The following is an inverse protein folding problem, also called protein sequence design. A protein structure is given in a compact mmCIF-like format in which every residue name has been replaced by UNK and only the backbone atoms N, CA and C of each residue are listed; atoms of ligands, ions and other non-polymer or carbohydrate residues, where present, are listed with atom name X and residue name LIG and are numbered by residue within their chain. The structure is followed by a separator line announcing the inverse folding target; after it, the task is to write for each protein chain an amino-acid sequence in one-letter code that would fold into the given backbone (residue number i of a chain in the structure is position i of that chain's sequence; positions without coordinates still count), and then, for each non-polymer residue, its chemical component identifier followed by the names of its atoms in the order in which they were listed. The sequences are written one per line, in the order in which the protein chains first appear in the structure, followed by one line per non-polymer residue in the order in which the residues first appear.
data_IF_051171317732
#
_entry.id   IF_051171317732
#
_cell.length_a   1.000
_cell.length_b   1.000
_cell.length_c   1.000
_cell.angle_alpha   90.00
_cell.angle_beta   90.00
_cell.angle_gamma   90.00
#
_symmetry.space_group_name_H-M   'P 1'
#
loop_
_entity.id
_entity.type
_entity.pdbx_description
1 polymer ?
#
# COMPACT_ATOMS: atom_id res chain seq x y z
N UNK A 1 6.35 -1.01 -13.61
CA UNK A 1 5.34 -1.78 -12.34
C UNK A 1 5.47 -3.37 -12.64
N UNK A 2 5.55 -3.82 -11.30
CA UNK A 2 5.75 -5.71 -11.13
C UNK A 2 5.17 -6.04 -11.72
N UNK A 3 3.03 -5.77 -11.76
CA UNK A 3 2.34 -6.28 -12.04
C UNK A 3 1.40 -5.34 -13.82
N UNK A 4 0.48 -5.47 -14.19
CA UNK A 4 0.13 -4.76 -15.17
C UNK A 4 -1.41 -4.74 -14.84
N UNK A 5 -2.34 -3.52 -15.25
CA UNK A 5 -3.13 -2.83 -15.21
C UNK A 5 -4.62 -4.10 -15.14
N UNK A 6 -4.69 -4.61 -15.54
CA UNK A 6 -5.33 -6.09 -15.63
C UNK A 6 -5.54 -6.92 -13.87
N UNK A 7 -4.37 -6.86 -13.51
CA UNK A 7 -4.33 -7.47 -12.17
C UNK A 7 -4.60 -7.24 -11.03
N UNK A 8 -4.76 -5.59 -10.93
CA UNK A 8 -5.54 -4.85 -9.96
C UNK A 8 -6.58 -5.50 -9.77
N UNK A 9 -7.52 -5.63 -10.16
CA UNK A 9 -9.09 -6.56 -9.99
C UNK A 9 -8.83 -7.59 -8.74
N UNK A 10 -7.85 -8.11 -8.76
CA UNK A 10 -7.60 -9.51 -7.99
C UNK A 10 -7.19 -9.15 -6.52
N UNK A 11 -6.69 -7.99 -6.30
CA UNK A 11 -6.73 -7.53 -5.17
C UNK A 11 -7.53 -7.46 -4.04
N UNK A 12 -7.04 -7.73 -2.63
CA UNK A 12 -8.02 -7.65 -1.28
C UNK A 12 -7.98 -6.13 -0.58
N UNK A 13 -6.92 -5.85 -0.93
CA UNK A 13 -6.78 -4.32 -0.74
C UNK A 13 -6.21 -3.28 -1.71
N UNK A 14 -6.59 -2.11 -2.06
CA UNK A 14 -5.70 -1.38 -2.61
C UNK A 14 -5.40 0.39 -2.00
N UNK A 15 -3.94 0.37 -1.72
CA UNK A 15 -3.49 1.49 -1.33
C UNK A 15 -2.95 2.45 -2.26
N UNK A 16 -3.50 3.48 -2.66
CA UNK A 16 -3.16 4.34 -3.80
C UNK A 16 -2.63 5.42 -2.60
N UNK A 17 -1.42 6.07 -2.51
CA UNK A 17 -0.21 6.83 -2.02
C UNK A 17 0.32 7.70 -3.41
N UNK A 18 0.19 8.94 -3.68
CA UNK A 18 0.74 9.85 -4.38
C UNK A 18 0.76 9.61 -5.75
N UNK A 19 -0.68 9.28 -5.83
CA UNK A 19 -1.26 9.01 -7.33
C UNK A 19 -2.97 9.71 -7.09
N UNK A 20 -3.43 10.34 -8.90
CA UNK A 20 -4.65 10.29 -8.66
C UNK A 20 -5.10 9.45 -9.74
N UNK A 21 -4.99 8.00 -9.73
CA UNK A 21 -5.98 7.44 -10.43
C UNK A 21 -6.64 7.32 -11.99
N UNK A 22 -7.95 8.14 -10.82
CA UNK A 22 -9.79 8.55 -11.61
C UNK A 22 -9.32 9.42 -12.21
N UNK A 23 -7.82 10.27 -12.57
CA UNK A 23 -8.02 11.47 -13.20
C UNK A 23 -6.68 11.24 -13.98
N UNK A 24 -5.50 10.93 -13.54
CA UNK A 24 -4.38 10.43 -14.44
C UNK A 24 -4.85 9.04 -15.40
N UNK A 25 -4.96 8.16 -14.69
CA UNK A 25 -5.19 7.04 -15.37
C UNK A 25 -6.65 6.41 -15.30
N UNK A 26 -7.79 7.41 -15.98
CA UNK A 26 -9.29 6.68 -15.92
C UNK A 26 -9.62 5.47 -16.69
N UNK A 27 -9.23 5.49 -17.16
CA UNK A 27 -9.29 4.19 -18.21
C UNK A 27 -8.85 2.38 -17.25
N UNK A 28 -6.94 2.63 -16.82
CA UNK A 28 -7.00 1.92 -15.89
C UNK A 28 -7.86 1.84 -15.03
N UNK A 29 -7.79 2.80 -14.14
CA UNK A 29 -8.88 2.83 -12.83
C UNK A 29 -10.49 2.23 -12.68
N UNK A 30 -10.77 1.57 -14.17
CA UNK A 30 -11.61 0.54 -14.30
C UNK A 30 -11.48 -0.59 -13.46
N UNK A 31 -10.55 -1.08 -13.48
CA UNK A 31 -9.49 -2.20 -12.38
C UNK A 31 -9.92 -2.20 -11.23
N UNK A 32 -9.92 -1.32 -10.77
CA UNK A 32 -9.67 -0.89 -8.73
C UNK A 32 -11.11 -0.80 -8.86
N UNK A 33 -12.32 -0.10 -9.34
CA UNK A 33 -13.15 -0.19 -9.43
C UNK A 33 -14.00 -2.11 -9.22
N UNK A 34 -13.53 -2.72 -10.46
CA UNK A 34 -13.64 -3.82 -10.34
C UNK A 34 -13.60 -4.68 -9.27
N UNK A 35 -12.21 -4.63 -8.93
CA UNK A 35 -11.62 -5.24 -7.23
C UNK A 35 -13.00 -5.11 -6.19
N UNK A 36 -13.25 -2.85 -5.93
CA UNK A 36 -14.20 -2.85 -5.08
C UNK A 36 -15.65 -3.64 -4.79
N UNK A 37 -15.97 -3.76 -6.19
CA UNK A 37 -17.06 -4.27 -6.10
C UNK A 37 -17.61 -5.95 -6.18
N UNK A 38 -16.04 -6.24 -6.46
CA UNK A 38 -16.42 -8.29 -6.35
C UNK A 38 -16.66 -8.58 -4.97
N UNK A 39 -17.70 -8.99 -5.05
CA UNK A 39 -17.83 -9.76 -3.39
C UNK A 39 -16.64 -10.84 -2.90
N UNK A 40 -15.90 -11.39 -3.80
CA UNK A 40 -14.99 -12.25 -3.56
C UNK A 40 -13.81 -11.93 -3.04
N UNK A 41 -13.94 -10.52 -3.24
CA UNK A 41 -12.52 -9.66 -2.38
C UNK A 41 -12.66 -9.55 -1.43
N UNK A 42 -12.15 -8.23 -0.59
CA UNK A 42 -11.44 -8.01 0.63
C UNK A 42 -10.93 -8.72 1.58
N UNK A 43 -10.54 -7.76 2.66
CA UNK A 43 -10.14 -8.52 4.03
C UNK A 43 -11.10 -9.42 4.54
N UNK A 44 -10.99 -10.93 4.59
CA UNK A 44 -11.42 -11.35 5.24
C UNK A 44 -12.28 -12.76 3.89
N UNK A 45 -14.02 -12.59 4.86
CA UNK A 45 -14.98 -13.37 4.05
C UNK A 45 -16.20 -12.66 2.78
N UNK A 46 -15.47 -11.96 2.27
CA UNK A 46 -15.65 -10.73 1.33
C UNK A 46 -16.28 -9.78 1.21
N UNK A 47 -16.96 -9.12 0.58
CA UNK A 47 -17.23 -7.65 0.24
C UNK A 47 -16.81 -6.48 -0.53
N UNK A 48 -15.64 -6.78 -1.06
CA UNK A 48 -15.13 -6.16 -1.76
C UNK A 48 -13.83 -5.51 -1.36
N UNK A 49 -12.80 -5.00 -2.62
CA UNK A 49 -11.44 -5.04 -2.19
C UNK A 49 -11.44 -3.21 -1.58
N UNK A 50 -11.04 -3.47 -0.47
CA UNK A 50 -10.74 -1.88 0.59
C UNK A 50 -9.90 -1.30 -0.13
N UNK A 51 -10.00 0.12 -0.73
CA UNK A 51 -9.50 0.75 -1.44
C UNK A 51 -9.15 2.27 -0.32
N UNK A 52 -7.82 2.58 -0.08
CA UNK A 52 -7.29 3.68 0.62
C UNK A 52 -6.54 4.46 -0.13
N UNK A 53 -6.88 5.65 -0.10
CA UNK A 53 -6.08 6.69 -0.97
C UNK A 53 -5.68 7.99 -0.05
N UNK A 54 -4.41 7.78 -0.32
CA UNK A 54 -3.69 8.82 0.73
C UNK A 54 -3.60 10.14 -0.09
N UNK A 55 -3.46 11.43 0.04
CA UNK A 55 -3.29 12.22 -0.38
C UNK A 55 -3.56 13.61 0.49
N UNK A 56 -2.72 14.58 -0.11
CA UNK A 56 -3.04 15.94 0.72
C UNK A 56 -3.77 16.66 -0.04
N UNK A 57 -4.81 16.50 -1.21
CA UNK A 57 -5.52 16.79 -1.18
C UNK A 57 -7.21 15.09 -1.45
N UNK A 58 -8.30 16.20 -1.29
CA UNK A 58 -9.43 15.38 -1.55
C UNK A 58 -10.22 15.29 -3.03
N UNK A 59 -9.73 14.31 -3.55
CA UNK A 59 -9.60 14.53 -5.26
C UNK A 59 -10.98 13.47 -5.83
N UNK A 60 -11.21 13.23 -7.05
CA UNK A 60 -12.09 12.02 -7.87
C UNK A 60 -11.62 10.85 -7.37
N UNK A 61 -10.05 10.63 -7.10
CA UNK A 61 -10.41 9.41 -6.93
C UNK A 61 -10.72 9.02 -4.99
N UNK A 62 -10.53 10.19 -4.30
CA UNK A 62 -10.82 9.82 -2.89
C UNK A 62 -12.19 9.88 -2.67
N UNK A 63 -13.02 10.44 -3.82
CA UNK A 63 -14.41 10.06 -3.83
C UNK A 63 -14.99 8.83 -4.02
N UNK A 64 -13.99 7.56 -4.24
CA UNK A 64 -14.69 6.30 -4.92
C UNK A 64 -13.47 5.66 -3.48
N UNK A 65 -12.87 6.04 -2.84
CA UNK A 65 -11.80 5.43 -2.35
C UNK A 65 -13.09 4.80 -0.78
N UNK A 66 -12.75 3.91 0.20
CA UNK A 66 -13.23 3.39 1.09
C UNK A 66 -13.18 4.51 2.21
N UNK A 67 -11.51 4.56 2.20
CA UNK A 67 -11.08 5.66 3.47
C UNK A 67 -10.32 6.81 2.60
N UNK A 68 -10.14 7.83 3.03
CA UNK A 68 -9.13 8.98 2.29
C UNK A 68 -8.35 9.34 3.97
N UNK A 69 -7.08 9.11 3.82
CA UNK A 69 -5.99 9.84 4.96
C UNK A 69 -5.71 10.83 4.06
N UNK A 70 -5.73 12.24 4.85
CA UNK A 70 -4.74 13.32 4.27
C UNK A 70 -3.61 13.33 4.77
N UNK A 71 -2.63 13.46 4.04
CA UNK A 71 -0.68 13.46 4.47
C UNK A 71 -0.89 14.75 3.96
N UNK A 72 0.56 15.26 4.93
CA UNK A 72 1.20 16.49 4.11
C UNK A 72 2.20 15.85 3.09
N UNK A 73 2.12 17.18 2.42
CA UNK A 73 3.28 17.35 1.11
C UNK A 73 4.52 16.55 2.25
N UNK A 74 5.50 15.82 1.44
CA UNK A 74 6.69 15.39 1.82
C UNK A 74 6.68 14.75 3.16
N UNK A 75 6.14 13.69 3.54
CA UNK A 75 6.13 13.17 4.71
C UNK A 75 5.90 11.78 4.77
N UNK A 76 5.82 11.13 3.40
CA UNK A 76 5.63 9.63 2.72
C UNK A 76 6.76 9.00 3.80
N UNK A 77 7.76 8.80 3.66
CA UNK A 77 8.58 8.30 4.26
C UNK A 77 8.49 8.22 6.19
N UNK A 78 7.98 9.41 6.36
CA UNK A 78 7.63 9.15 8.03
C UNK A 78 6.42 8.37 8.02
N UNK A 79 5.05 8.13 7.32
CA UNK A 79 3.88 7.33 7.21
C UNK A 79 4.64 6.14 7.17
N UNK A 80 5.19 6.17 5.98
CA UNK A 80 5.36 4.22 5.46
C UNK A 80 6.68 3.48 7.06
N UNK A 81 7.12 4.90 7.08
CA UNK A 81 8.16 4.40 8.34
C UNK A 81 7.23 3.56 9.80
N UNK A 82 6.39 4.64 9.90
CA UNK A 82 4.99 3.91 11.00
C UNK A 82 4.51 2.54 10.71
N UNK A 83 4.35 2.67 9.74
CA UNK A 83 3.60 0.79 8.75
C UNK A 83 4.70 -0.08 9.08
N UNK A 84 6.06 0.42 8.57
CA UNK A 84 6.50 -0.97 8.95
C UNK A 84 7.16 -0.81 10.36
N UNK A 85 7.20 -0.09 11.61
CA UNK A 85 7.24 -0.07 12.31
C UNK A 85 6.38 -0.80 12.99
N UNK A 86 4.97 -0.48 12.75
CA UNK A 86 3.83 -1.19 13.47
C UNK A 86 3.52 -2.63 12.83
N UNK A 87 4.24 -3.05 11.51
CA UNK A 87 3.96 -4.49 11.13
C UNK A 87 4.94 -5.26 11.72
N UNK A 88 6.15 -4.61 12.53
CA UNK A 88 7.33 -5.21 13.29
C UNK A 88 7.32 -5.62 14.46
N UNK A 89 6.06 -4.45 14.97
CA UNK A 89 6.09 -5.16 16.46
C UNK A 89 4.42 -5.62 16.86
N UNK A 90 3.98 -6.16 15.96
CA UNK A 90 2.78 -6.86 15.83
C UNK A 90 2.88 -8.01 14.99
N UNK A 91 4.54 -8.12 14.53
CA UNK A 91 4.15 -10.15 13.44
C UNK A 91 3.18 -9.92 12.67
N UNK A 92 3.05 -8.80 11.77
CA UNK A 92 1.92 -8.80 10.38
C UNK A 92 2.78 -9.09 9.66
N UNK A 93 3.91 -9.70 9.31
CA UNK A 93 4.91 -10.08 7.90
C UNK A 93 4.39 -11.27 7.74
N UNK A 94 4.86 -11.71 6.45
CA UNK A 94 4.99 -12.96 6.18
C UNK A 94 5.92 -13.86 6.65
N UNK A 95 6.20 -14.32 7.63
CA UNK A 95 7.69 -14.71 8.43
C UNK A 95 8.31 -15.43 7.05
N UNK A 96 7.67 -16.79 6.52
CA UNK A 96 8.24 -17.49 5.50
C UNK A 96 8.46 -16.68 3.79
N UNK A 97 7.88 -16.33 3.65
CA UNK A 97 8.60 -15.48 2.27
C UNK A 97 9.93 -14.16 3.00
N UNK A 98 9.69 -13.75 4.18
CA UNK A 98 10.45 -12.91 4.42
C UNK A 98 11.95 -13.28 4.67
N UNK A 99 12.06 -14.77 5.34
CA UNK A 99 13.29 -15.39 5.68
C UNK A 99 13.87 -15.83 4.44
N UNK A 100 13.11 -16.24 3.59
CA UNK A 100 13.57 -17.00 2.46
C UNK A 100 13.89 -16.37 0.65
N UNK A 101 12.94 -15.06 0.99
CA UNK A 101 13.08 -13.94 -0.50
C UNK A 101 13.29 -13.07 -0.20
N UNK A 102 13.86 -12.54 0.85
CA UNK A 102 14.66 -11.13 1.12
C UNK A 102 16.15 -11.39 1.91
N UNK A 103 16.59 -10.10 2.34
CA UNK A 103 18.11 -10.31 2.42
C UNK A 103 17.81 -10.48 4.03
N UNK A 104 16.76 -10.50 4.84
CA UNK A 104 16.65 -10.35 5.82
C UNK A 104 17.60 -10.97 6.79
N UNK A 105 17.87 -12.21 6.65
CA UNK A 105 19.22 -13.49 7.17
C UNK A 105 20.31 -12.95 7.15
N UNK A 106 21.02 -11.55 5.94
CA UNK A 106 22.31 -11.39 5.78
C UNK A 106 22.73 -10.85 7.16
N UNK A 107 23.77 -10.91 7.45
CA UNK A 107 24.82 -10.52 8.77
C UNK A 107 25.63 -8.96 7.51
N UNK A 108 25.30 -8.03 8.55
CA UNK A 108 25.68 -6.57 7.97
C UNK A 108 27.18 -6.14 8.22
N UNK A 109 27.76 -5.40 8.26
CA UNK A 109 29.05 -5.21 9.14
C UNK A 109 28.71 -4.49 10.22
N UNK A 110 29.63 -5.46 11.08
CA UNK A 110 29.33 -4.82 12.67
C UNK A 110 29.74 -3.18 12.53
N UNK A 111 30.44 -2.64 11.72
CA UNK A 111 30.55 -0.78 11.63
C UNK A 111 29.43 -0.14 11.34
N UNK A 112 28.76 -0.79 10.56
CA UNK A 112 27.37 0.06 10.31
C UNK A 112 26.81 0.56 11.45
N UNK A 113 26.82 1.89 11.76
CA UNK A 113 25.91 2.36 12.41
C UNK A 113 24.64 3.32 11.65
N UNK A 114 23.20 3.78 12.64
CA UNK A 114 22.82 4.89 12.50
C UNK A 114 22.41 5.84 13.13
N UNK A 115 22.71 7.56 13.44
CA UNK A 115 23.05 8.04 14.51
C UNK A 115 22.88 9.22 13.97
N UNK A 116 21.46 10.21 14.80
CA UNK A 116 21.31 11.49 14.42
C UNK A 116 21.24 11.81 13.02
N UNK A 117 20.63 10.80 12.05
CA UNK A 117 19.97 10.63 10.81
C UNK A 117 21.64 10.34 9.46
N UNK A 118 22.19 10.31 10.32
CA UNK A 118 23.62 10.39 9.25
C UNK A 118 24.33 8.64 9.89
#
# INVERSE_FOLDING_TARGET
MTNHWRDIKHADMILINGANPAEAHPVGFQWFVKAKLDPTKGPGSGGGANIIHADPRYTRTSALADKYLRIRTGTDVAYFGGLINYVLQNNLHHDEYVKNYTNASFIVNKDFTFTDGL
#
